data_IF_387467484898
#
_entry.id   IF_387467484898
#
_cell.length_a   1.000
_cell.length_b   1.000
_cell.length_c   1.000
_cell.angle_alpha   90.00
_cell.angle_beta   90.00
_cell.angle_gamma   90.00
#
_symmetry.space_group_name_H-M   'P 1'
#
loop_
_entity.id
_entity.type
_entity.pdbx_description
1 polymer ?
#
# COMPACT_ATOMS: atom_id res chain seq x y z
N UNK A 1 -26.34 20.01 17.69
CA UNK A 1 -25.31 19.70 17.87
C UNK A 1 -25.11 19.09 16.26
N UNK A 2 -24.37 19.39 15.47
CA UNK A 2 -23.93 18.31 14.12
C UNK A 2 -23.25 17.44 14.86
N UNK A 3 -23.41 15.91 14.48
CA UNK A 3 -23.12 15.11 14.52
C UNK A 3 -21.44 14.72 13.50
N UNK A 4 -20.49 14.97 13.94
CA UNK A 4 -19.48 14.39 13.12
C UNK A 4 -19.39 12.74 12.84
N UNK A 5 -20.19 12.57 11.23
CA UNK A 5 -20.09 11.27 10.71
C UNK A 5 -18.61 11.11 10.88
N UNK A 6 -18.35 9.61 11.46
CA UNK A 6 -16.69 9.06 10.92
C UNK A 6 -16.39 8.85 9.39
N UNK A 7 -15.55 9.26 8.96
CA UNK A 7 -15.34 8.67 7.81
C UNK A 7 -15.82 7.59 6.66
N UNK A 8 -15.16 6.71 8.13
CA UNK A 8 -15.82 5.45 7.67
C UNK A 8 -17.86 5.25 7.15
N UNK A 9 -18.56 5.93 8.06
CA UNK A 9 -19.81 5.88 7.54
C UNK A 9 -20.26 6.49 6.64
N UNK A 10 -19.73 7.64 6.40
CA UNK A 10 -19.55 8.78 5.09
C UNK A 10 -19.06 7.58 3.92
N UNK A 11 -18.17 7.27 3.26
CA UNK A 11 -17.80 6.52 2.75
C UNK A 11 -18.92 5.53 2.55
N UNK A 12 -19.30 4.24 3.57
CA UNK A 12 -20.31 3.58 2.97
C UNK A 12 -21.75 4.13 2.53
N UNK A 13 -22.28 5.49 2.95
CA UNK A 13 -23.32 5.86 2.48
C UNK A 13 -23.09 6.61 1.11
N UNK A 14 -21.91 6.76 0.68
CA UNK A 14 -22.14 7.77 -0.80
C UNK A 14 -21.62 6.34 -1.67
N UNK A 15 -20.75 5.33 -1.31
CA UNK A 15 -20.54 4.36 -2.03
C UNK A 15 -21.58 3.35 -2.37
N UNK A 16 -22.20 3.42 -1.47
CA UNK A 16 -23.28 2.07 -1.52
C UNK A 16 -24.82 2.65 -1.62
N UNK A 17 -24.95 3.63 -2.07
CA UNK A 17 -26.54 4.40 -2.63
C UNK A 17 -27.42 3.37 -3.72
N UNK A 18 -26.80 2.49 -4.51
CA UNK A 18 -27.45 1.33 -4.99
C UNK A 18 -27.33 0.09 -4.55
N UNK A 19 -28.87 -0.42 -4.20
CA UNK A 19 -29.05 -1.61 -3.72
C UNK A 19 -28.90 -3.00 -4.27
N UNK A 20 -28.78 -2.75 -5.61
CA UNK A 20 -28.53 -3.66 -6.86
C UNK A 20 -27.01 -4.06 -6.64
N UNK A 21 -26.01 -3.43 -6.01
CA UNK A 21 -24.78 -3.70 -6.60
C UNK A 21 -24.06 -4.25 -4.92
N UNK A 22 -24.18 -5.70 -5.09
CA UNK A 22 -23.62 -7.33 -4.61
C UNK A 22 -21.97 -6.34 -4.41
N UNK A 23 -21.55 -5.91 -3.40
CA UNK A 23 -20.16 -5.69 -2.60
C UNK A 23 -19.43 -6.09 -4.56
N UNK A 24 -18.56 -4.93 -4.63
CA UNK A 24 -18.20 -4.89 -6.06
C UNK A 24 -16.90 -5.15 -5.41
N UNK A 25 -16.26 -6.43 -5.50
CA UNK A 25 -14.74 -6.67 -4.79
C UNK A 25 -13.66 -6.40 -5.97
N UNK A 26 -12.70 -5.57 -5.36
CA UNK A 26 -11.87 -5.21 -6.23
C UNK A 26 -10.79 -6.38 -6.68
N UNK A 27 -10.74 -6.85 -7.57
CA UNK A 27 -9.88 -7.60 -8.46
C UNK A 27 -9.03 -7.35 -9.24
N UNK A 28 -9.05 -6.04 -9.95
CA UNK A 28 -7.55 -5.36 -10.52
C UNK A 28 -7.06 -4.56 -9.97
N UNK A 29 -5.75 -4.97 -10.07
CA UNK A 29 -4.83 -3.08 -9.93
C UNK A 29 -5.49 -1.73 -10.09
N UNK A 30 -5.81 -1.80 -11.22
CA UNK A 30 -6.39 -0.98 -11.84
C UNK A 30 -7.71 -0.39 -11.11
N UNK A 31 -8.74 -1.20 -11.06
CA UNK A 31 -9.82 -0.70 -10.10
C UNK A 31 -8.86 -0.15 -8.67
N UNK A 32 -8.37 -1.03 -8.19
CA UNK A 32 -7.44 -0.29 -6.76
C UNK A 32 -7.20 0.38 -6.84
N UNK A 33 -5.79 0.98 -8.20
CA UNK A 33 -5.35 2.09 -8.12
C UNK A 33 -6.53 3.41 -8.18
N UNK A 34 -7.48 3.12 -9.01
CA UNK A 34 -8.79 4.00 -8.96
C UNK A 34 -9.25 4.49 -7.63
N UNK A 35 -9.49 3.30 -7.32
CA UNK A 35 -10.63 3.97 -5.44
C UNK A 35 -9.27 4.36 -4.69
N UNK A 36 -7.83 4.28 -4.63
CA UNK A 36 -7.23 4.76 -3.78
C UNK A 36 -7.16 6.40 -4.25
N UNK A 37 -7.19 5.93 -5.76
CA UNK A 37 -6.91 8.12 -5.94
C UNK A 37 -8.43 8.71 -6.05
N UNK A 38 -9.43 8.31 -5.90
CA UNK A 38 -10.98 8.62 -5.46
C UNK A 38 -10.92 8.99 -3.91
N UNK A 39 -10.03 8.06 -3.30
CA UNK A 39 -9.96 8.23 -1.41
C UNK A 39 -9.32 9.67 -0.89
N UNK A 40 -8.20 9.53 -2.21
CA UNK A 40 -6.74 10.63 -1.59
C UNK A 40 -7.36 11.83 -2.09
N UNK A 41 -8.20 12.22 -3.37
CA UNK A 41 -8.94 13.26 -3.62
C UNK A 41 -9.89 13.78 -2.31
N UNK A 42 -10.80 12.89 -2.13
CA UNK A 42 -12.00 12.89 -1.01
C UNK A 42 -11.32 13.77 0.45
N UNK A 43 -9.96 12.94 0.90
CA UNK A 43 -9.12 13.39 2.00
C UNK A 43 -8.48 14.66 1.77
N UNK A 44 -8.46 15.59 0.62
CA UNK A 44 -7.22 16.73 0.89
C UNK A 44 -6.14 16.44 0.71
N UNK A 45 -5.53 17.58 1.28
CA UNK A 45 -3.51 17.88 1.38
C UNK A 45 -3.82 17.46 2.71
N UNK A 46 -2.05 17.17 2.99
CA UNK A 46 -1.77 16.21 4.13
C UNK A 46 -0.43 15.24 3.87
N UNK A 47 -0.42 15.00 5.46
CA UNK A 47 0.57 13.85 5.12
C UNK A 47 0.49 12.51 5.49
N UNK A 48 -0.79 12.15 5.96
CA UNK A 48 -1.58 11.27 6.29
C UNK A 48 -2.46 10.59 5.23
N UNK A 49 -2.82 9.74 5.43
CA UNK A 49 -4.17 8.91 4.19
C UNK A 49 -4.33 7.51 5.10
N UNK A 50 -6.11 7.21 5.03
CA UNK A 50 -6.89 6.75 5.29
C UNK A 50 -7.34 5.51 4.21
N UNK A 51 -6.97 4.02 4.62
CA UNK A 51 -7.05 3.48 3.03
C UNK A 51 -7.85 2.19 4.40
N UNK A 52 -8.38 2.37 5.31
CA UNK A 52 -9.07 1.66 6.45
C UNK A 52 -9.72 0.45 5.54
N UNK A 53 -11.47 1.37 4.68
CA UNK A 53 -12.49 1.26 4.39
C UNK A 53 -11.78 -0.16 2.91
N UNK A 54 -10.77 -0.23 2.19
CA UNK A 54 -10.72 -1.15 1.54
C UNK A 54 -9.91 -2.03 1.81
N UNK A 55 -9.50 -2.27 3.50
CA UNK A 55 -9.19 -4.17 4.30
C UNK A 55 -10.11 -5.25 3.62
N UNK A 56 -11.21 -5.16 3.38
CA UNK A 56 -12.27 -6.65 2.99
C UNK A 56 -12.47 -5.96 1.76
N UNK A 57 -11.83 -4.76 0.82
CA UNK A 57 -12.59 -5.30 -0.78
C UNK A 57 -11.34 -5.46 -1.35
N UNK A 58 -9.77 -6.09 -0.70
CA UNK A 58 -8.71 -6.13 -2.09
C UNK A 58 -8.10 -7.85 -1.79
N UNK A 59 -9.08 -8.61 -1.20
CA UNK A 59 -8.54 -10.30 -0.91
C UNK A 59 -8.78 -10.87 -2.04
N UNK A 60 -8.85 -9.95 -3.62
CA UNK A 60 -8.87 -11.07 -4.72
C UNK A 60 -7.67 -10.16 -5.73
N UNK A 61 -7.30 -8.55 -5.31
CA UNK A 61 -6.17 -8.31 -6.08
C UNK A 61 -4.54 -8.96 -5.47
N UNK A 62 -4.43 -9.66 -6.86
CA UNK A 62 -3.77 -10.21 -6.71
C UNK A 62 -2.18 -9.34 -7.24
N UNK A 63 -1.99 -8.27 -7.61
CA UNK A 63 -0.86 -6.99 -8.34
C UNK A 63 -1.66 -5.80 -7.60
N UNK A 64 -0.69 -5.38 -6.44
CA UNK A 64 -0.45 -4.19 -6.03
C UNK A 64 1.00 -3.13 -6.51
N UNK A 65 1.18 -3.55 -7.53
CA UNK A 65 2.22 -2.84 -8.34
C UNK A 65 1.72 -1.57 -9.01
N UNK A 66 2.66 -0.52 -8.25
CA UNK A 66 2.39 1.02 -8.47
C UNK A 66 1.43 1.79 -7.50
N UNK A 67 0.10 0.78 -6.92
CA UNK A 67 -1.19 1.51 -6.19
C UNK A 67 -0.77 2.89 -5.43
N UNK A 68 0.53 3.09 -4.76
CA UNK A 68 0.92 4.16 -3.92
C UNK A 68 1.95 5.04 -4.47
N UNK A 69 2.41 4.82 -5.78
CA UNK A 69 3.41 5.45 -6.25
C UNK A 69 3.68 6.70 -6.37
N UNK A 70 4.09 7.67 -6.00
CA UNK A 70 5.03 9.28 -6.11
C UNK A 70 3.60 9.97 -5.48
N UNK A 71 3.23 9.25 -4.31
CA UNK A 71 2.55 10.30 -2.88
C UNK A 71 3.20 10.56 -2.42
N UNK A 72 4.64 11.60 -3.05
CA UNK A 72 5.70 12.65 -2.11
C UNK A 72 5.40 13.21 -0.74
N UNK A 73 4.24 14.07 -0.74
CA UNK A 73 3.78 14.51 0.82
C UNK A 73 3.56 13.23 1.62
N UNK A 74 3.11 11.92 1.78
CA UNK A 74 2.19 10.87 2.48
C UNK A 74 3.37 10.58 3.21
N UNK A 75 3.40 10.74 4.39
CA UNK A 75 4.20 9.77 5.09
C UNK A 75 3.29 8.90 6.08
N UNK A 76 2.32 9.21 6.39
CA UNK A 76 1.35 7.66 7.04
C UNK A 76 0.24 7.20 6.08
N UNK A 77 -0.20 6.00 6.05
CA UNK A 77 -1.43 5.12 5.85
C UNK A 77 -1.76 4.70 6.61
N UNK A 78 -2.99 5.19 7.35
CA UNK A 78 -3.94 4.37 8.33
C UNK A 78 -4.47 3.13 7.66
N UNK A 79 -4.57 2.26 8.29
CA UNK A 79 -5.49 0.89 8.06
C UNK A 79 -4.28 -0.05 7.38
N UNK A 80 -3.24 0.53 6.46
CA UNK A 80 -1.88 -0.12 5.83
C UNK A 80 -1.73 -1.39 6.30
N UNK A 81 -1.01 -1.60 7.11
CA UNK A 81 -1.40 -2.33 8.55
C UNK A 81 -1.71 -3.47 8.53
N UNK A 82 -3.35 -3.22 8.39
CA UNK A 82 -4.43 -4.38 8.70
C UNK A 82 -4.66 -5.20 7.13
N UNK A 83 -4.07 -4.85 6.37
CA UNK A 83 -4.13 -5.16 4.87
C UNK A 83 -3.71 -6.96 5.06
N UNK A 84 -4.08 -7.76 4.44
CA UNK A 84 -4.12 -9.00 4.51
C UNK A 84 -3.21 -9.35 2.99
N UNK A 85 -1.96 -9.29 2.77
CA UNK A 85 -1.22 -9.15 1.11
C UNK A 85 -0.39 -10.48 1.68
N UNK A 86 -0.90 -11.69 1.64
CA UNK A 86 -0.70 -13.03 1.89
C UNK A 86 -0.80 -13.34 0.73
N UNK A 87 -1.80 -13.04 0.05
CA UNK A 87 -2.12 -13.70 -1.58
C UNK A 87 -1.78 -12.82 -2.65
N UNK A 88 -1.18 -11.90 -2.31
CA UNK A 88 -0.43 -10.98 -3.34
C UNK A 88 0.64 -11.26 -4.10
N UNK A 89 0.79 -11.31 -5.31
CA UNK A 89 2.15 -12.05 -6.46
C UNK A 89 2.85 -10.41 -6.27
N UNK A 90 2.60 -9.36 -6.88
CA UNK A 90 3.19 -8.38 -7.62
C UNK A 90 3.61 -6.76 -6.43
N UNK A 91 4.21 -6.25 -6.52
CA UNK A 91 4.19 -5.04 -5.36
C UNK A 91 5.48 -4.17 -5.96
N UNK A 92 5.57 -4.67 -7.45
CA UNK A 92 6.73 -3.85 -8.15
C UNK A 92 6.44 -2.71 -7.68
N UNK A 93 7.46 -1.48 -7.86
CA UNK A 93 7.15 0.37 -7.45
C UNK A 93 5.97 0.37 -6.61
N UNK A 94 5.50 -0.44 -5.38
CA UNK A 94 3.99 -0.04 -4.93
C UNK A 94 4.41 1.58 -4.27
N UNK A 95 5.43 1.58 -3.28
CA UNK A 95 5.89 3.07 -3.05
C UNK A 95 6.79 3.97 -3.88
N UNK A 96 7.19 3.80 -4.68
CA UNK A 96 8.10 4.01 -5.83
C UNK A 96 7.65 5.70 -5.76
N UNK A 97 9.10 6.69 -5.80
CA UNK A 97 9.22 7.99 -5.20
C UNK A 97 7.95 8.49 -4.11
N UNK A 98 6.94 8.02 -3.57
CA UNK A 98 6.32 8.48 -2.63
C UNK A 98 7.63 8.90 -0.90
N UNK A 99 8.42 9.93 -1.53
CA UNK A 99 9.47 10.55 -0.17
C UNK A 99 9.11 10.33 1.04
N UNK A 100 8.10 10.66 1.40
CA UNK A 100 7.94 10.29 2.36
C UNK A 100 7.64 9.08 3.15
N UNK A 101 7.03 8.45 2.55
CA UNK A 101 6.37 7.32 3.45
C UNK A 101 7.58 6.49 4.28
N UNK A 102 6.70 6.35 5.57
CA UNK A 102 7.74 5.05 6.77
C UNK A 102 6.58 4.66 7.12
N UNK A 103 5.53 4.11 6.90
CA UNK A 103 4.48 2.95 7.64
C UNK A 103 5.39 1.48 8.20
N UNK A 104 5.23 1.00 9.18
CA UNK A 104 5.52 -0.35 9.86
C UNK A 104 4.69 -1.42 8.75
N UNK A 105 5.62 -2.31 8.25
CA UNK A 105 4.84 -3.11 7.23
C UNK A 105 5.88 -4.69 7.77
N UNK A 106 6.32 -4.39 8.76
CA UNK A 106 6.72 -5.46 9.33
C UNK A 106 5.94 -6.70 9.33
N UNK A 107 4.83 -6.78 9.47
CA UNK A 107 3.97 -8.06 9.90
C UNK A 107 3.05 -8.20 8.74
N UNK A 108 3.51 -7.93 7.56
CA UNK A 108 2.95 -8.34 5.99
C UNK A 108 3.49 -9.84 5.58
N UNK A 109 2.84 -10.57 5.31
CA UNK A 109 2.77 -11.59 5.06
C UNK A 109 3.27 -11.82 3.25
N UNK A 110 4.58 -11.83 3.23
CA UNK A 110 4.95 -11.66 1.76
C UNK A 110 5.82 -12.76 0.96
N UNK A 111 5.16 -13.85 1.28
CA UNK A 111 5.51 -14.96 1.30
C UNK A 111 5.43 -15.57 -0.26
N UNK A 112 4.26 -15.17 -0.76
CA UNK A 112 3.57 -15.15 -1.71
C UNK A 112 4.01 -14.63 -3.00
N UNK A 113 4.84 -13.17 -2.87
CA UNK A 113 5.30 -12.37 -3.74
C UNK A 113 6.47 -12.56 -4.75
N UNK A 114 6.27 -12.77 -5.76
CA UNK A 114 7.53 -12.89 -7.07
C UNK A 114 8.21 -11.53 -7.62
N UNK A 115 7.44 -10.59 -7.45
CA UNK A 115 8.44 -9.10 -7.72
C UNK A 115 7.87 -8.26 -7.00
N UNK A 116 9.46 -7.85 -6.19
CA UNK A 116 9.18 -6.46 -5.35
C UNK A 116 10.02 -5.53 -6.50
N UNK A 117 10.11 -5.49 -7.27
CA UNK A 117 11.49 -4.76 -8.54
C UNK A 117 10.72 -2.98 -8.00
N UNK A 118 11.59 -2.15 -7.69
CA UNK A 118 11.65 -0.95 -7.06
C UNK A 118 10.54 -0.49 -6.26
N UNK A 119 9.97 -1.07 -5.54
CA UNK A 119 8.82 -1.69 -4.36
C UNK A 119 9.08 0.21 -3.41
N UNK A 120 10.09 -0.24 -3.19
CA UNK A 120 10.51 1.18 -2.09
C UNK A 120 11.76 2.16 -3.37
N UNK A 121 11.62 2.25 -4.25
CA UNK A 121 12.69 2.93 -5.08
C UNK A 121 12.07 4.78 -4.39
N UNK A 122 13.37 5.38 -3.88
CA UNK A 122 13.73 6.76 -3.67
C UNK A 122 12.33 6.74 -2.54
N UNK A 123 12.28 5.80 -1.58
CA UNK A 123 11.21 6.49 -0.62
C UNK A 123 12.45 7.18 0.53
N UNK A 124 12.93 8.00 0.18
CA UNK A 124 13.99 8.69 1.04
C UNK A 124 14.04 8.83 2.36
N UNK A 125 12.72 8.39 3.41
CA UNK A 125 12.10 8.72 4.66
C UNK A 125 12.11 7.08 5.36
N UNK A 126 12.02 6.07 4.30
CA UNK A 126 11.85 4.99 4.84
C UNK A 126 12.85 4.07 5.66
N UNK A 127 12.45 3.82 7.14
CA UNK A 127 13.24 2.57 7.87
C UNK A 127 12.43 1.83 8.55
N UNK A 128 11.69 0.76 8.15
CA UNK A 128 10.79 -0.24 8.61
C UNK A 128 11.86 -1.04 8.69
N UNK A 129 11.66 -1.94 9.30
CA UNK A 129 12.47 -3.11 9.62
C UNK A 129 11.44 -4.06 9.45
N UNK A 130 12.42 -4.79 8.03
CA UNK A 130 11.75 -5.48 7.32
C UNK A 130 12.04 -7.31 7.29
N UNK A 131 13.11 -7.55 8.31
CA UNK A 131 14.17 -8.52 8.56
C UNK A 131 13.43 -10.08 8.77
N UNK A 132 11.77 -9.77 9.09
CA UNK A 132 11.05 -10.87 9.23
C UNK A 132 10.48 -11.12 7.96
N UNK A 133 10.70 -10.92 6.96
CA UNK A 133 9.67 -10.77 5.55
C UNK A 133 10.48 -12.00 5.08
N UNK A 134 9.96 -12.73 4.67
CA UNK A 134 10.14 -14.32 3.49
C UNK A 134 10.12 -14.00 2.00
N UNK A 135 11.44 -14.01 1.69
CA UNK A 135 11.11 -13.62 0.55
C UNK A 135 11.76 -14.47 -0.91
N UNK A 136 11.62 -15.68 -0.19
CA UNK A 136 12.15 -17.22 -0.89
C UNK A 136 11.61 -17.19 -2.49
N UNK A 137 10.43 -16.57 -2.24
CA UNK A 137 9.83 -16.60 -3.86
C UNK A 137 10.03 -15.54 -4.51
N UNK A 138 10.54 -14.40 -4.00
CA UNK A 138 10.96 -13.19 -4.97
C UNK A 138 11.67 -13.56 -5.98
N UNK A 139 11.82 -13.24 -7.20
CA UNK A 139 12.42 -13.94 -8.42
C UNK A 139 12.70 -12.29 -8.55
N UNK A 140 12.19 -10.85 -8.27
CA UNK A 140 13.13 -9.85 -9.04
C UNK A 140 13.26 -8.84 -7.47
N UNK A 141 13.81 -8.31 -7.42
CA UNK A 141 13.82 -7.20 -6.29
C UNK A 141 14.64 -6.06 -6.77
N UNK A 142 15.22 -6.18 -7.83
CA UNK A 142 16.41 -5.43 -8.48
C UNK A 142 15.87 -3.20 -7.78
N UNK A 143 16.72 -2.92 -7.35
CA UNK A 143 16.61 -1.34 -7.13
C UNK A 143 15.33 -1.15 -6.29
N UNK A 144 15.08 -1.81 -4.84
CA UNK A 144 14.01 -2.02 -3.86
C UNK A 144 14.74 -0.81 -2.81
N UNK A 145 15.68 -1.24 -2.56
CA UNK A 145 16.12 0.15 -1.52
C UNK A 145 16.86 1.50 -2.52
N UNK A 146 16.69 1.62 -3.40
CA UNK A 146 17.54 2.39 -4.24
C UNK A 146 16.88 3.96 -3.84
N UNK A 147 17.59 4.71 -3.66
CA UNK A 147 17.26 6.32 -2.82
C UNK A 147 16.70 6.26 -1.33
N UNK A 148 16.62 4.63 -0.94
CA UNK A 148 16.09 5.40 0.62
C UNK A 148 16.99 6.16 1.86
N UNK A 149 17.28 7.21 1.46
CA UNK A 149 18.37 7.53 2.55
C UNK A 149 18.15 7.65 4.32
N UNK A 150 17.20 7.40 4.23
CA UNK A 150 17.21 6.77 6.02
C UNK A 150 17.16 5.24 6.45
N UNK A 151 17.08 4.54 5.63
CA UNK A 151 17.36 2.93 5.45
C UNK A 151 19.06 2.84 6.04
N UNK A 152 19.11 2.79 7.30
CA UNK A 152 20.66 2.55 7.95
C UNK A 152 21.43 0.81 7.61
N UNK A 153 20.47 0.03 7.51
CA UNK A 153 20.97 -1.02 6.69
C UNK A 153 19.69 -2.03 6.20
N UNK A 154 19.88 -2.34 4.88
CA UNK A 154 19.20 -3.42 4.19
C UNK A 154 18.75 -4.20 4.93
N UNK A 155 18.07 -4.95 5.13
CA UNK A 155 17.45 -6.73 5.79
C UNK A 155 18.42 -7.68 5.04
N UNK A 156 19.02 -8.53 5.91
CA UNK A 156 20.24 -9.58 4.98
C UNK A 156 19.82 -10.56 3.91
N UNK A 157 18.38 -10.79 3.65
CA UNK A 157 17.84 -11.57 2.57
C UNK A 157 17.95 -10.47 1.48
N UNK A 158 18.32 -8.96 1.19
CA UNK A 158 17.95 -8.34 0.02
C UNK A 158 19.62 -8.76 -0.26
N UNK A 159 20.01 -8.92 -1.51
CA UNK A 159 21.10 -9.45 -2.26
C UNK A 159 20.71 -7.84 -3.48
N UNK A 160 21.38 -7.00 -3.80
CA UNK A 160 21.50 -6.46 -4.56
C UNK A 160 22.16 -7.41 -5.96
N UNK A 161 21.22 -7.52 -6.66
CA UNK A 161 21.50 -8.25 -8.06
C UNK A 161 21.46 -7.23 -8.90
#
# INVERSE_FOLDING_TARGET
>A
MSVIKTFSEFINESIWSDESDTKKVITTNRDLRKKIQELYKEQGEGDTRDVSSLTNLINRCYDFSYIFKGYKKVKYIIGLEDWDVSHVEYMGGMFANSYNFNCDLSKWDVSNVKNMEGMFLNCENFNCDLSNWDVSNVEDMRYMFKGCKSLKQTPFWYKNK
#
